data_IF_900394871882
#
_entry.id   IF_900394871882
#
_cell.length_a   1.000
_cell.length_b   1.000
_cell.length_c   1.000
_cell.angle_alpha   90.00
_cell.angle_beta   90.00
_cell.angle_gamma   90.00
#
_symmetry.space_group_name_H-M   'P 1'
#
loop_
_entity.id
_entity.type
_entity.pdbx_description
1 polymer ?
#
# COMPACT_ATOMS: atom_id res chain seq x y z
N UNK A 1 -20.91 -11.34 7.16
CA UNK A 1 -20.68 -10.88 6.19
C UNK A 1 -19.84 -11.95 4.49
N UNK A 2 -20.01 -11.76 3.37
CA UNK A 2 -19.73 -12.87 2.79
C UNK A 2 -18.45 -12.44 2.62
N UNK A 3 -16.94 -14.08 2.40
CA UNK A 3 -15.68 -13.54 2.11
C UNK A 3 -15.75 -12.69 0.98
N UNK A 4 -16.57 -12.97 -0.09
CA UNK A 4 -16.09 -13.10 -1.39
C UNK A 4 -16.12 -11.23 -1.65
N UNK A 5 -17.25 -10.66 -0.90
CA UNK A 5 -17.51 -9.06 -0.58
C UNK A 5 -16.33 -8.10 0.35
N UNK A 6 -15.67 -9.13 0.80
CA UNK A 6 -14.69 -8.50 1.81
C UNK A 6 -13.56 -8.36 0.94
N UNK A 7 -13.01 -9.55 0.30
CA UNK A 7 -12.16 -9.28 -0.59
C UNK A 7 -12.22 -8.84 -1.80
N UNK A 8 -13.38 -8.16 -2.73
CA UNK A 8 -13.15 -7.31 -3.45
C UNK A 8 -13.06 -6.18 -2.98
N UNK A 9 -14.14 -5.60 -1.63
CA UNK A 9 -13.80 -4.37 -0.90
C UNK A 9 -12.12 -3.93 -0.75
N UNK A 10 -11.48 -5.33 -0.35
CA UNK A 10 -10.14 -5.09 0.08
C UNK A 10 -9.11 -4.89 -1.22
N UNK A 11 -9.47 -5.28 -2.57
CA UNK A 11 -8.91 -5.37 -3.82
C UNK A 11 -9.13 -3.81 -4.20
N UNK A 12 -10.65 -3.51 -4.11
CA UNK A 12 -10.60 -1.78 -4.22
C UNK A 12 -9.89 -1.01 -3.69
N UNK A 13 -10.33 -0.80 -2.13
CA UNK A 13 -9.41 0.02 -1.37
C UNK A 13 -7.61 -0.14 -1.66
N UNK A 14 -6.77 -1.23 -1.64
CA UNK A 14 -5.72 -1.77 -2.25
C UNK A 14 -5.62 -0.76 -3.31
N UNK A 15 -6.37 -1.29 -4.56
CA UNK A 15 -6.33 0.05 -5.85
C UNK A 15 -6.45 1.34 -5.27
N UNK A 16 -6.78 1.62 -4.72
CA UNK A 16 -7.36 3.73 -4.50
C UNK A 16 -6.17 3.71 -3.26
N UNK A 17 -5.18 3.04 -2.44
CA UNK A 17 -4.44 3.48 -1.72
C UNK A 17 -3.11 3.59 -2.93
N UNK A 18 -2.95 2.87 -3.90
CA UNK A 18 -2.38 2.96 -4.69
C UNK A 18 -2.48 3.82 -5.59
N UNK A 19 -3.40 4.58 -6.27
CA UNK A 19 -3.60 5.77 -7.12
C UNK A 19 -3.14 7.05 -6.10
N UNK A 20 -3.84 7.10 -4.79
CA UNK A 20 -3.68 8.17 -3.98
C UNK A 20 -2.11 8.68 -3.61
N UNK A 21 -1.22 7.05 -3.46
CA UNK A 21 0.15 7.19 -3.43
C UNK A 21 0.75 7.83 -4.78
N UNK A 22 0.07 7.26 -5.65
CA UNK A 22 1.06 8.75 -6.48
C UNK A 22 0.40 9.53 -7.35
N UNK A 23 -0.97 10.16 -6.69
CA UNK A 23 -1.37 11.58 -6.99
C UNK A 23 -0.63 11.80 -5.81
N UNK A 24 -0.38 11.91 -4.60
CA UNK A 24 0.29 12.56 -3.52
C UNK A 24 1.56 12.53 -4.09
N UNK A 25 2.27 11.97 -4.54
CA UNK A 25 3.99 11.72 -5.28
C UNK A 25 4.32 12.66 -6.42
N UNK A 26 3.04 12.61 -7.65
CA UNK A 26 3.21 13.71 -8.64
C UNK A 26 3.05 15.11 -7.81
N UNK A 27 2.25 15.39 -7.23
CA UNK A 27 1.57 16.78 -6.71
C UNK A 27 2.78 17.17 -5.87
N UNK A 28 3.40 16.63 -5.41
CA UNK A 28 4.57 16.92 -4.18
C UNK A 28 5.81 17.33 -5.43
N UNK A 29 6.18 16.52 -6.55
CA UNK A 29 6.68 17.00 -7.56
C UNK A 29 6.33 17.57 -8.59
N UNK A 30 5.44 18.48 -8.82
CA UNK A 30 4.98 19.76 -9.81
C UNK A 30 4.64 21.23 -8.19
N UNK A 31 3.52 21.23 -8.26
CA UNK A 31 3.07 22.53 -7.27
C UNK A 31 2.84 22.76 -5.98
N UNK A 32 3.05 21.23 -5.62
CA UNK A 32 2.60 20.78 -4.59
C UNK A 32 1.01 21.15 -3.69
N UNK A 33 0.46 21.89 -4.68
CA UNK A 33 -1.05 22.10 -4.46
C UNK A 33 -2.08 21.06 -3.67
N UNK A 34 -2.20 20.05 -4.42
CA UNK A 34 -2.76 18.98 -3.80
C UNK A 34 -2.25 18.09 -2.54
N UNK A 35 -1.00 18.03 -2.87
CA UNK A 35 -0.57 17.48 -1.14
C UNK A 35 -0.56 18.25 0.00
N UNK A 36 -0.69 19.89 -0.09
CA UNK A 36 -1.39 20.72 1.15
C UNK A 36 -2.76 20.58 1.52
N UNK A 37 -3.69 20.02 0.75
CA UNK A 37 -4.83 19.76 0.73
C UNK A 37 -5.04 18.93 2.25
N UNK A 38 -5.44 18.98 3.22
CA UNK A 38 -5.56 18.52 4.60
C UNK A 38 -6.98 17.15 4.29
N UNK A 39 -7.70 17.36 3.28
CA UNK A 39 -8.66 16.89 3.18
C UNK A 39 -8.40 15.12 1.98
N UNK A 40 -7.17 15.46 1.06
CA UNK A 40 -6.27 14.74 0.95
C UNK A 40 -5.65 14.05 1.38
N UNK A 41 -5.17 14.54 2.14
CA UNK A 41 -4.16 13.95 3.22
C UNK A 41 -4.53 12.93 4.09
N UNK A 42 -5.51 13.68 5.16
CA UNK A 42 -6.30 12.56 6.09
C UNK A 42 -6.92 10.97 4.97
N UNK A 43 -8.06 11.74 3.94
CA UNK A 43 -8.57 10.78 3.01
C UNK A 43 -7.16 9.62 2.86
N UNK A 44 -6.43 9.85 2.63
CA UNK A 44 -5.41 8.88 2.35
C UNK A 44 -4.42 7.99 3.26
N UNK A 45 -4.65 8.57 4.70
CA UNK A 45 -4.85 8.07 5.86
C UNK A 45 -5.36 7.17 5.84
N UNK A 46 -6.69 7.15 5.85
CA UNK A 46 -8.12 6.51 6.28
C UNK A 46 -7.85 5.48 5.45
N UNK A 47 -7.83 5.38 4.17
CA UNK A 47 -7.43 4.57 2.50
C UNK A 47 -6.27 3.39 3.01
N UNK A 48 -4.91 4.01 3.54
CA UNK A 48 -4.22 3.01 4.22
C UNK A 48 -4.68 2.34 5.40
N UNK A 49 -5.12 2.62 6.39
CA UNK A 49 -5.65 2.07 7.82
C UNK A 49 -6.91 0.94 6.83
N UNK A 50 -7.83 1.16 6.78
CA UNK A 50 -8.64 0.64 6.01
C UNK A 50 -8.19 -0.60 5.11
N UNK A 51 -7.16 -0.37 4.61
CA UNK A 51 -6.33 -1.23 3.45
C UNK A 51 -5.71 -2.29 4.60
N UNK A 52 -5.13 -1.73 5.72
CA UNK A 52 -4.63 -2.54 6.55
C UNK A 52 -5.67 -3.68 7.60
N UNK A 53 -6.78 -2.83 7.95
CA UNK A 53 -7.35 -3.73 8.71
C UNK A 53 -8.82 -4.80 7.34
N UNK A 54 -8.90 -4.15 6.37
CA UNK A 54 -9.63 -5.07 5.59
C UNK A 54 -8.60 -6.48 5.52
N UNK A 55 -7.53 -6.17 4.89
CA UNK A 55 -6.55 -7.67 5.26
C UNK A 55 -6.45 -8.15 6.32
N UNK A 56 -6.40 -7.58 7.60
CA UNK A 56 -6.51 -8.50 8.74
C UNK A 56 -7.73 -9.12 9.21
N UNK A 57 -9.27 -8.39 8.50
CA UNK A 57 -9.93 -8.98 8.35
C UNK A 57 -10.54 -10.03 7.37
N UNK A 58 -9.74 -10.55 6.03
CA UNK A 58 -9.66 -11.43 5.39
C UNK A 58 -8.67 -12.66 5.90
N UNK A 59 -7.64 -12.47 6.67
CA UNK A 59 -6.71 -13.28 7.13
C UNK A 59 -7.55 -14.40 8.41
N UNK A 60 -8.13 -13.37 9.19
CA UNK A 60 -9.28 -13.82 10.39
C UNK A 60 -10.61 -14.96 9.36
N UNK A 61 -11.05 -14.54 8.87
CA UNK A 61 -12.17 -15.23 7.77
C UNK A 61 -11.81 -16.39 6.98
N UNK A 62 -10.30 -16.05 6.30
CA UNK A 62 -9.76 -17.43 5.76
C UNK A 62 -9.34 -18.58 6.71
N UNK A 63 -8.90 -17.90 7.63
CA UNK A 63 -8.16 -18.81 8.82
C UNK A 63 -7.08 -18.98 8.47
N UNK A 64 -6.39 -18.44 7.52
CA UNK A 64 -4.61 -18.54 7.37
C UNK A 64 -3.83 -18.13 8.21
N UNK A 65 -2.96 -19.11 8.69
CA UNK A 65 -1.38 -18.49 9.52
C UNK A 65 -0.63 -17.72 8.51
N UNK A 66 -0.23 -16.15 8.61
CA UNK A 66 1.21 -16.01 7.59
C UNK A 66 2.21 -16.77 7.63
N UNK A 67 2.66 -16.90 9.01
CA UNK A 67 3.43 -18.13 9.43
C UNK A 67 3.37 -19.33 8.73
N UNK A 68 2.61 -20.27 8.05
CA UNK A 68 2.15 -21.24 7.23
C UNK A 68 2.29 -20.69 6.47
N UNK A 69 2.01 -19.65 5.71
CA UNK A 69 1.75 -19.30 4.00
C UNK A 69 3.13 -18.26 4.23
N UNK A 70 3.79 -18.58 3.80
CA UNK A 70 5.24 -17.31 3.51
C UNK A 70 5.14 -16.02 2.93
N UNK A 71 4.58 -16.19 1.51
CA UNK A 71 3.98 -15.66 0.42
C UNK A 71 3.25 -14.13 1.38
N UNK A 72 1.99 -14.81 1.87
CA UNK A 72 1.19 -13.62 2.98
C UNK A 72 2.08 -13.28 3.82
N UNK A 73 3.17 -13.81 4.41
CA UNK A 73 3.47 -12.87 6.14
C UNK A 73 4.37 -12.38 4.99
N UNK A 74 5.17 -12.32 3.77
CA UNK A 74 5.93 -11.29 3.04
C UNK A 74 5.64 -10.17 2.45
N UNK A 75 3.91 -10.56 1.70
CA UNK A 75 3.14 -9.79 1.53
C UNK A 75 2.70 -8.18 2.18
N UNK A 76 2.48 -9.13 3.49
CA UNK A 76 2.59 -8.44 5.40
C UNK A 76 3.39 -7.31 5.15
N UNK A 77 4.59 -7.73 5.23
CA UNK A 77 5.81 -6.66 5.60
C UNK A 77 6.13 -5.81 4.32
N UNK A 78 5.80 -6.47 3.11
CA UNK A 78 5.98 -5.46 2.16
C UNK A 78 4.95 -4.20 2.30
N UNK A 79 3.68 -4.45 2.37
CA UNK A 79 2.39 -3.54 2.81
C UNK A 79 2.87 -2.42 4.20
N UNK A 80 3.48 -2.85 4.90
CA UNK A 80 4.22 -2.19 5.60
C UNK A 80 5.05 -1.18 5.44
N UNK A 81 6.41 -1.84 4.50
CA UNK A 81 7.10 -0.99 4.27
C UNK A 81 6.70 0.25 2.85
N UNK A 82 5.46 -0.36 2.19
CA UNK A 82 5.10 0.76 1.46
C UNK A 82 4.41 1.84 2.32
N UNK A 83 3.68 1.57 3.40
CA UNK A 83 3.27 2.49 4.15
C UNK A 83 4.55 3.64 4.63
N UNK A 84 5.42 2.83 4.77
CA UNK A 84 6.66 3.53 5.73
C UNK A 84 7.39 4.49 4.39
N UNK A 85 7.73 4.05 3.23
CA UNK A 85 7.64 4.57 2.64
C UNK A 85 7.40 6.03 2.10
N UNK A 86 6.33 5.42 1.67
CA UNK A 86 5.02 6.65 1.88
C UNK A 86 4.76 7.67 2.72
N UNK A 87 4.90 7.41 3.59
CA UNK A 87 5.03 8.29 5.03
C UNK A 87 6.33 9.38 4.60
N UNK A 88 7.71 8.59 4.36
CA UNK A 88 8.96 9.03 4.75
C UNK A 88 9.80 10.39 2.87
N UNK A 89 8.41 9.57 1.99
CA UNK A 89 8.24 10.41 0.65
C UNK A 89 7.76 11.55 0.93
N UNK A 90 6.61 11.76 1.35
CA UNK A 90 6.12 13.08 2.01
C UNK A 90 7.03 14.16 2.67
N UNK A 91 7.80 13.59 3.36
CA UNK A 91 8.74 14.37 3.83
C UNK A 91 10.17 15.29 3.22
N UNK A 92 10.22 14.90 1.97
CA UNK A 92 11.41 14.99 1.65
C UNK A 92 11.06 16.70 0.61
N UNK A 93 12.21 17.01 0.70
CA UNK A 93 12.75 18.44 -0.51
C UNK A 93 12.91 18.50 -1.44
N UNK A 94 14.33 17.45 -1.89
CA UNK A 94 15.07 17.34 -2.90
C UNK A 94 14.07 16.39 -3.65
N UNK A 95 13.92 17.18 -5.17
CA UNK A 95 13.56 15.94 -6.41
C UNK A 95 14.16 14.75 -6.42
N UNK A 96 15.75 14.58 -6.05
CA UNK A 96 16.37 13.76 -6.47
C UNK A 96 15.63 12.73 -5.03
N UNK A 97 15.11 12.95 -4.24
CA UNK A 97 15.17 11.97 -2.86
C UNK A 97 13.40 11.48 -3.38
N UNK A 98 12.75 12.59 -4.14
CA UNK A 98 11.61 12.36 -4.24
C UNK A 98 11.53 11.44 -5.21
N UNK A 99 11.85 11.83 -6.49
CA UNK A 99 12.01 10.68 -7.48
C UNK A 99 12.58 9.00 -7.08
N UNK A 100 13.18 9.00 -6.48
CA UNK A 100 14.06 8.06 -5.93
C UNK A 100 13.12 6.74 -4.88
N UNK A 101 12.37 7.79 -3.59
CA UNK A 101 11.08 7.32 -2.98
C UNK A 101 9.96 6.56 -3.81
N UNK A 102 9.91 7.49 -4.94
CA UNK A 102 8.51 6.35 -5.82
C UNK A 102 8.77 5.32 -6.53
N UNK A 103 10.01 5.36 -6.98
CA UNK A 103 10.48 4.08 -7.38
C UNK A 103 10.89 3.17 -6.94
N UNK A 104 11.16 3.21 -5.94
CA UNK A 104 11.04 2.13 -5.01
C UNK A 104 10.19 1.90 -3.95
N UNK A 105 9.27 2.73 -3.92
CA UNK A 105 7.86 2.18 -3.45
C UNK A 105 7.06 2.00 -4.39
N UNK A 106 7.44 1.93 -6.17
CA UNK A 106 6.67 1.48 -7.37
C UNK A 106 7.37 -0.23 -7.04
N UNK A 107 8.89 0.06 -7.43
CA UNK A 107 8.95 -1.54 -7.11
C UNK A 107 8.38 -2.70 -6.26
N UNK A 108 8.30 -2.17 -4.86
CA UNK A 108 7.35 -2.58 -3.22
C UNK A 108 5.85 -3.01 -3.93
N UNK A 109 5.53 -1.89 -4.56
CA UNK A 109 3.86 -1.86 -5.35
C UNK A 109 3.96 -3.52 -6.26
N UNK A 110 4.68 -3.21 -7.09
CA UNK A 110 4.86 -4.66 -7.73
C UNK A 110 5.45 -6.18 -6.93
N UNK A 111 5.92 -5.83 -6.31
CA UNK A 111 6.19 -6.89 -5.39
C UNK A 111 5.32 -7.35 -4.61
N UNK A 112 4.95 -6.76 -4.35
CA UNK A 112 2.93 -7.02 -3.55
C UNK A 112 2.24 -7.69 -4.23
N UNK A 113 2.23 -6.94 -5.65
CA UNK A 113 1.30 -7.32 -6.52
C UNK A 113 1.34 -9.05 -7.21
N UNK A 114 2.93 -8.92 -7.59
CA UNK A 114 3.28 -10.76 -7.59
C UNK A 114 3.28 -11.43 -6.49
N UNK A 115 3.27 -11.07 -5.47
CA UNK A 115 2.66 -12.05 -4.02
C UNK A 115 1.50 -12.56 -3.96
N UNK A 116 0.49 -11.49 -4.58
CA UNK A 116 -0.93 -12.11 -4.46
C UNK A 116 -1.40 -12.76 -6.24
N UNK A 117 -0.62 -12.85 -6.64
CA UNK A 117 -0.73 -13.02 -8.09
C UNK A 117 -0.38 -14.64 -8.19
N UNK A 118 0.80 -14.93 -7.96
CA UNK A 118 1.89 -15.86 -7.81
C UNK A 118 1.51 -16.91 -6.66
N UNK A 119 1.33 -16.62 -5.27
CA UNK A 119 0.94 -16.93 -3.98
C UNK A 119 2.26 -17.99 -3.75
N UNK A 120 3.28 -17.35 -4.76
CA UNK A 120 5.13 -18.07 -4.11
C UNK A 120 5.69 -16.64 -3.45
N UNK A 121 6.32 -17.05 -2.41
CA UNK A 121 6.99 -16.62 -1.78
C UNK A 121 8.16 -16.61 -2.00
N UNK A 122 9.06 -14.85 -2.11
CA UNK A 122 9.97 -14.90 -3.39
C UNK A 122 11.37 -14.81 -2.40
N UNK A 123 11.38 -14.33 -1.11
CA UNK A 123 12.76 -14.08 0.03
C UNK A 123 12.67 -15.52 1.26
N UNK A 124 11.41 -16.09 1.45
CA UNK A 124 10.81 -16.71 2.09
C UNK A 124 10.58 -18.43 2.02
#
# INVERSE_FOLDING_TARGET
MDYLAVKHSHMAIAMLSVILFYVRAFSRMGSGKLAKNKVVMIGSHSIDTLLLVSALTLIFMAKISPFEQYWLLEKIVLVIIYIGIGAKSARQTKMTAKVAYVLVNTAVILAIGYLATSKSAFLL
#
